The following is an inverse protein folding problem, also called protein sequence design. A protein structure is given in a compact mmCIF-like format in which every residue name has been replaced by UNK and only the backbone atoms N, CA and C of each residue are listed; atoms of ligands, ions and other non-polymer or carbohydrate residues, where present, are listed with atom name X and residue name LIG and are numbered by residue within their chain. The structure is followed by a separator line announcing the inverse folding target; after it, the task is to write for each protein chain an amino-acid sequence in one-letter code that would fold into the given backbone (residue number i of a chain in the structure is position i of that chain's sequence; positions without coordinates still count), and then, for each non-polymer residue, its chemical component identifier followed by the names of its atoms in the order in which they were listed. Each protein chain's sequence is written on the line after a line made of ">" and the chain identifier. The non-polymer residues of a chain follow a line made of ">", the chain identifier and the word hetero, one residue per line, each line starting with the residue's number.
data_IF_219708042963
#
_entry.id   IF_219708042963
#
_cell.length_a   1.000
_cell.length_b   1.000
_cell.length_c   1.000
_cell.angle_alpha   90.00
_cell.angle_beta   90.00
_cell.angle_gamma   90.00
#
_symmetry.space_group_name_H-M   'P 1'
#
loop_
_entity.id
_entity.type
_entity.pdbx_description
1 polymer ?
#
# COMPACT_ATOMS: atom_id res chain seq x y z
N UNK A 1 9.26 33.01 8.04
CA UNK A 1 9.56 31.91 7.33
C UNK A 1 10.79 32.43 6.06
N UNK A 2 11.40 33.78 5.80
CA UNK A 2 12.09 34.42 5.39
C UNK A 2 13.09 33.04 4.25
N UNK A 3 13.20 33.16 2.56
CA UNK A 3 14.34 32.68 2.34
C UNK A 3 15.63 31.85 2.52
N UNK A 4 15.23 30.18 2.63
CA UNK A 4 15.93 29.67 2.78
C UNK A 4 17.31 29.39 1.29
N UNK A 5 17.04 29.67 0.72
CA UNK A 5 17.97 30.47 -0.76
C UNK A 5 18.14 31.48 -0.88
N UNK A 6 19.47 32.35 -0.92
CA UNK A 6 19.17 33.54 -1.16
C UNK A 6 18.84 34.24 -2.92
N UNK A 7 18.77 34.60 -3.55
CA UNK A 7 17.86 35.18 -4.88
C UNK A 7 19.37 34.48 -5.61
N UNK A 8 20.67 35.35 -5.63
CA UNK A 8 21.71 34.97 -6.36
C UNK A 8 22.27 33.89 -6.63
N UNK A 9 21.85 33.26 -5.52
CA UNK A 9 22.41 31.82 -5.56
C UNK A 9 21.29 31.18 -6.16
N UNK A 10 20.31 31.31 -6.17
CA UNK A 10 18.97 30.60 -7.07
C UNK A 10 19.29 30.79 -8.74
N UNK A 11 19.45 32.33 -8.94
CA UNK A 11 20.35 32.65 -10.32
C UNK A 11 20.91 32.07 -10.95
N UNK A 12 22.42 31.94 -10.23
CA UNK A 12 23.37 31.04 -10.60
C UNK A 12 23.19 29.47 -10.75
N UNK A 13 22.49 28.64 -9.78
CA UNK A 13 22.59 27.83 -9.89
C UNK A 13 21.25 27.25 -11.20
N UNK A 14 20.32 28.10 -11.55
CA UNK A 14 19.70 28.15 -12.98
C UNK A 14 20.34 28.28 -13.74
N UNK A 15 21.52 28.93 -13.60
CA UNK A 15 22.58 29.24 -14.69
C UNK A 15 23.20 27.90 -15.26
N UNK A 16 23.80 27.54 -13.92
CA UNK A 16 24.63 26.53 -14.00
C UNK A 16 24.15 25.11 -14.31
N UNK A 17 22.81 24.94 -14.04
CA UNK A 17 21.84 23.79 -14.52
C UNK A 17 21.57 23.88 -16.06
N UNK A 18 20.87 24.84 -16.56
CA UNK A 18 20.26 25.15 -17.55
C UNK A 18 21.13 25.99 -18.95
N UNK A 19 21.94 26.10 -18.67
CA UNK A 19 23.73 26.46 -19.70
C UNK A 19 24.48 25.34 -19.63
N UNK A 20 25.46 25.65 -18.61
CA UNK A 20 26.88 24.86 -18.28
C UNK A 20 26.33 23.47 -18.43
N UNK A 21 25.75 22.66 -17.14
CA UNK A 21 25.33 21.37 -17.34
C UNK A 21 24.82 21.10 -18.38
N UNK A 22 23.75 21.67 -18.75
CA UNK A 22 22.79 21.38 -20.13
C UNK A 22 23.77 21.03 -21.44
N UNK A 23 24.86 21.81 -21.97
CA UNK A 23 25.75 22.01 -22.79
C UNK A 23 27.00 20.88 -22.49
N UNK A 24 27.33 20.89 -21.46
CA UNK A 24 28.33 19.99 -20.95
C UNK A 24 28.37 18.61 -20.82
N UNK A 25 27.08 17.98 -20.67
CA UNK A 25 26.53 16.57 -20.89
C UNK A 25 24.96 16.89 -21.88
N UNK A 26 25.28 17.70 -22.61
CA UNK A 26 23.81 17.13 -24.23
C UNK A 26 22.76 16.84 -23.24
N UNK A 27 22.21 17.51 -22.12
CA UNK A 27 20.88 16.99 -21.73
C UNK A 27 19.93 17.77 -22.57
N UNK A 28 18.88 16.35 -22.56
CA UNK A 28 18.02 16.88 -22.89
C UNK A 28 17.02 17.95 -22.56
N UNK A 29 16.51 19.07 -23.42
CA UNK A 29 15.39 19.86 -22.71
C UNK A 29 14.11 20.07 -23.05
N UNK A 30 13.91 18.85 -24.41
CA UNK A 30 12.59 18.93 -24.81
C UNK A 30 11.56 18.13 -23.43
N UNK A 31 10.07 19.06 -23.34
CA UNK A 31 9.44 18.43 -23.04
C UNK A 31 9.27 16.89 -22.93
N UNK A 32 8.87 16.30 -22.14
CA UNK A 32 8.18 14.98 -21.67
C UNK A 32 6.52 15.33 -22.47
N UNK A 33 6.37 15.25 -23.48
CA UNK A 33 5.04 14.76 -24.17
C UNK A 33 4.47 13.22 -23.01
N UNK A 34 3.41 14.17 -22.76
CA UNK A 34 2.43 13.00 -22.29
C UNK A 34 1.00 13.03 -22.52
N UNK A 35 0.11 12.10 -22.99
CA UNK A 35 -1.45 12.32 -23.56
C UNK A 35 -1.96 12.32 -22.46
N UNK A 36 -3.14 13.16 -22.74
CA UNK A 36 -4.06 13.66 -21.35
C UNK A 36 -5.27 12.21 -21.05
N UNK A 37 -5.88 12.27 -19.95
CA UNK A 37 -6.73 11.14 -19.78
C UNK A 37 -7.89 11.37 -19.80
N UNK A 38 -8.81 11.25 -20.29
CA UNK A 38 -10.22 11.32 -20.72
C UNK A 38 -11.48 10.30 -19.73
N UNK A 39 -12.55 10.52 -20.30
CA UNK A 39 -13.39 9.77 -19.12
C UNK A 39 -13.21 8.28 -19.75
N UNK A 40 -13.39 8.07 -21.12
CA UNK A 40 -13.08 6.77 -21.12
C UNK A 40 -11.72 5.77 -20.85
N UNK A 41 -10.47 6.11 -20.30
CA UNK A 41 -9.53 5.96 -20.28
C UNK A 41 -9.34 5.90 -18.69
N UNK A 42 -10.20 7.02 -18.03
CA UNK A 42 -10.59 7.04 -16.13
C UNK A 42 -11.17 5.17 -16.00
N UNK A 43 -12.38 5.33 -16.70
CA UNK A 43 -13.47 4.37 -16.83
C UNK A 43 -12.46 3.24 -16.66
N UNK A 44 -12.30 2.87 -18.09
CA UNK A 44 -11.15 1.50 -18.57
C UNK A 44 -10.08 1.52 -17.13
N UNK A 45 -9.18 2.30 -17.15
CA UNK A 45 -8.35 1.92 -16.42
C UNK A 45 -8.66 1.88 -14.36
N UNK A 46 -9.97 2.44 -14.34
CA UNK A 46 -10.06 2.06 -12.95
C UNK A 46 -10.77 0.39 -12.89
N UNK A 47 -11.57 0.37 -14.28
CA UNK A 47 -12.11 -1.47 -13.90
C UNK A 47 -11.00 -2.16 -14.47
N UNK A 48 -9.99 -1.47 -15.27
CA UNK A 48 -8.63 -2.92 -15.29
C UNK A 48 -7.97 -2.74 -14.07
N UNK A 49 -8.10 -1.89 -13.31
CA UNK A 49 -7.31 -1.65 -11.85
C UNK A 49 -7.65 -3.02 -10.85
N UNK A 50 -9.25 -2.84 -11.07
CA UNK A 50 -9.75 -3.48 -9.72
C UNK A 50 -10.43 -4.75 -10.81
N UNK A 51 -10.17 -5.25 -11.90
CA UNK A 51 -10.76 -6.26 -12.20
C UNK A 51 -9.45 -7.32 -13.16
N UNK A 52 -8.41 -6.82 -13.90
CA UNK A 52 -7.97 -7.45 -14.96
C UNK A 52 -6.28 -7.57 -14.28
N UNK A 53 -6.19 -5.97 -13.92
CA UNK A 53 -4.25 -6.11 -13.61
C UNK A 53 -3.95 -6.88 -12.44
N UNK A 54 -2.77 -7.71 -13.17
CA UNK A 54 -1.93 -8.66 -11.88
C UNK A 54 -1.15 -7.95 -11.14
N UNK A 55 -1.22 -6.66 -11.40
CA UNK A 55 -0.05 -5.50 -10.47
C UNK A 55 -0.77 -5.89 -8.72
N UNK A 56 0.65 -6.35 -8.56
CA UNK A 56 0.46 -6.79 -6.77
C UNK A 56 0.78 -5.41 -6.26
N UNK A 57 0.20 -4.98 -5.31
CA UNK A 57 -0.49 -3.89 -4.33
C UNK A 57 -0.14 -4.62 -2.56
N UNK A 58 0.58 -3.93 -1.95
CA UNK A 58 0.60 -4.37 -1.02
C UNK A 58 -0.66 -4.79 -0.11
N UNK A 59 -1.26 -3.68 -0.11
CA UNK A 59 -2.59 -4.05 0.34
C UNK A 59 -4.09 -3.63 -0.86
N UNK A 60 -5.60 -3.91 -0.21
CA UNK A 60 -6.40 -4.00 -0.78
C UNK A 60 -6.99 -2.52 -1.00
N UNK A 61 -6.67 -1.72 -0.11
CA UNK A 61 -6.40 -0.43 0.32
C UNK A 61 -5.63 0.09 -0.70
N UNK A 62 -4.30 -0.07 -0.55
CA UNK A 62 -3.34 0.53 -1.39
C UNK A 62 -4.06 0.75 -2.93
N UNK A 63 -4.49 -0.59 -3.76
CA UNK A 63 -5.50 -0.25 -4.87
C UNK A 63 -6.34 0.45 -4.54
N UNK A 64 -7.27 0.82 -3.91
CA UNK A 64 -8.60 1.45 -4.04
C UNK A 64 -7.92 2.79 -3.88
N UNK A 65 -7.20 3.68 -2.67
CA UNK A 65 -6.91 4.74 -2.71
C UNK A 65 -6.13 5.09 -4.26
N UNK A 66 -4.94 4.22 -4.30
CA UNK A 66 -4.93 4.28 -6.13
C UNK A 66 -5.89 4.89 -6.72
N UNK A 67 -7.04 4.00 -6.95
CA UNK A 67 -8.16 4.23 -8.02
C UNK A 67 -8.32 5.75 -7.31
N UNK A 68 -8.49 6.04 -6.46
CA UNK A 68 -9.47 7.48 -5.71
C UNK A 68 -8.75 8.61 -6.21
N UNK A 69 -7.44 8.59 -6.34
CA UNK A 69 -6.53 9.76 -6.50
C UNK A 69 -6.38 9.61 -7.79
N UNK A 70 -6.76 8.71 -9.07
CA UNK A 70 -7.31 9.36 -10.14
C UNK A 70 -8.31 9.73 -10.28
N UNK A 71 -9.39 9.43 -9.83
CA UNK A 71 -10.82 10.39 -9.88
C UNK A 71 -10.80 11.37 -9.13
N UNK A 72 -10.02 11.81 -8.01
CA UNK A 72 -10.00 13.14 -7.66
C UNK A 72 -9.08 13.86 -8.43
N UNK A 73 -7.74 13.71 -8.92
CA UNK A 73 -7.09 14.41 -9.42
C UNK A 73 -7.91 15.12 -11.54
N UNK A 74 -8.65 13.82 -11.96
CA UNK A 74 -9.35 14.05 -12.89
C UNK A 74 -10.64 14.80 -12.78
N UNK A 75 -11.38 14.89 -11.74
CA UNK A 75 -12.12 15.97 -10.96
C UNK A 75 -11.81 17.12 -11.09
N UNK A 76 -10.89 17.31 -10.38
CA UNK A 76 -10.32 18.31 -9.79
C UNK A 76 -8.88 19.39 -10.31
N UNK A 77 -8.26 18.36 -11.46
CA UNK A 77 -7.14 19.28 -11.88
C UNK A 77 -6.16 18.77 -10.78
N UNK A 78 -6.33 18.71 -9.40
CA UNK A 78 -5.38 18.12 -8.19
C UNK A 78 -3.86 18.40 -8.52
N UNK A 79 -3.10 18.18 -8.20
CA UNK A 79 -1.47 18.05 -8.39
C UNK A 79 -1.68 16.67 -7.32
N UNK A 80 -1.04 15.68 -7.82
CA UNK A 80 -0.55 14.48 -6.81
C UNK A 80 -0.25 14.80 -5.10
N UNK A 81 1.05 15.83 -5.12
CA UNK A 81 1.29 16.30 -4.35
C UNK A 81 0.04 17.16 -3.45
N UNK A 82 -1.52 17.83 -3.68
CA UNK A 82 -2.15 18.48 -3.42
C UNK A 82 -2.88 17.26 -2.36
N UNK A 83 -2.75 15.93 -2.65
CA UNK A 83 -3.70 14.57 -2.24
C UNK A 83 -2.87 14.03 -1.23
N UNK A 84 -1.61 13.55 -1.68
CA UNK A 84 -0.72 12.69 -0.99
C UNK A 84 0.67 13.70 -0.51
N UNK A 85 1.44 12.90 0.26
CA UNK A 85 2.59 13.36 0.40
C UNK A 85 3.47 13.49 -0.64
N UNK A 86 4.03 15.08 -0.50
CA UNK A 86 4.87 15.48 -1.62
C UNK A 86 6.58 14.68 -1.37
N UNK A 87 7.57 13.95 -1.99
CA UNK A 87 8.43 14.14 -1.93
C UNK A 87 9.68 15.18 -1.59
N UNK A 88 8.87 16.17 -2.76
CA UNK A 88 9.50 17.93 -2.97
C UNK A 88 9.21 18.63 -1.71
N UNK A 89 8.77 18.23 -1.00
CA UNK A 89 8.64 19.03 0.64
C UNK A 89 8.81 18.53 1.89
N UNK A 90 10.67 17.70 1.89
CA UNK A 90 11.17 17.59 2.82
C UNK A 90 10.45 16.22 3.79
N UNK A 91 9.35 15.34 3.23
CA UNK A 91 8.57 14.49 3.89
C UNK A 91 7.98 14.63 4.85
N UNK A 92 7.61 15.58 4.74
CA UNK A 92 6.46 16.35 5.97
C UNK A 92 5.52 15.65 6.82
N UNK A 93 4.56 14.41 6.08
CA UNK A 93 3.92 13.89 6.19
C UNK A 93 2.52 14.13 6.00
N UNK A 94 2.71 15.17 5.49
CA UNK A 94 1.50 16.28 5.07
C UNK A 94 1.12 15.75 3.57
N UNK A 95 -0.45 15.54 3.66
CA UNK A 95 -1.70 14.73 3.16
C UNK A 95 -2.73 15.86 3.11
N UNK A 96 -3.66 14.91 2.27
CA UNK A 96 -4.99 15.20 2.67
C UNK A 96 -5.82 14.64 3.94
N UNK A 97 -6.26 15.08 4.70
CA UNK A 97 -6.63 14.65 6.27
C UNK A 97 -8.02 14.80 6.56
N UNK A 98 -8.61 13.90 7.01
CA UNK A 98 -10.30 13.76 7.50
C UNK A 98 -10.64 15.39 7.89
N UNK A 99 -10.01 16.34 8.31
CA UNK A 99 -10.41 17.32 8.97
C UNK A 99 -10.83 18.58 7.36
N UNK A 100 -9.95 17.87 6.44
CA UNK A 100 -10.12 18.19 4.89
C UNK A 100 -11.84 17.99 3.81
N UNK A 101 -12.13 16.92 4.64
CA UNK A 101 -13.47 16.29 4.25
C UNK A 101 -14.81 16.80 5.22
N UNK A 102 -15.84 17.14 4.45
CA UNK A 102 -16.89 17.67 5.27
C UNK A 102 -17.93 16.74 4.24
N UNK A 103 -18.89 15.72 4.67
CA UNK A 103 -19.86 14.81 4.13
C UNK A 103 -20.98 15.43 4.50
N UNK A 104 -22.42 15.62 4.05
CA UNK A 104 -23.77 15.98 4.09
C UNK A 104 -24.37 15.11 3.48
N UNK A 105 -25.51 14.90 4.23
CA UNK A 105 -27.07 13.86 3.61
C UNK A 105 -27.55 15.12 3.08
N UNK A 106 -28.22 15.40 2.02
CA UNK A 106 -29.22 16.44 1.66
C UNK A 106 -30.55 16.14 0.57
N UNK A 107 -31.09 17.06 0.70
CA UNK A 107 -32.47 16.79 -0.48
C UNK A 107 -32.19 16.85 -1.87
N UNK A 108 -32.51 16.33 -3.20
CA UNK A 108 -32.64 16.82 -3.91
C UNK A 108 -33.56 18.16 -4.46
N UNK A 109 -32.52 19.37 -4.76
CA UNK A 109 -32.58 20.57 -4.77
C UNK A 109 -34.48 20.68 -5.77
N UNK A 110 -34.32 19.59 -7.07
CA UNK A 110 -35.32 19.18 -7.53
C UNK A 110 -36.37 18.07 -7.29
N UNK A 111 -36.10 16.88 -6.42
CA UNK A 111 -36.57 16.02 -6.19
C UNK A 111 -37.00 15.68 -4.35
N UNK A 112 -37.40 16.83 -3.84
CA UNK A 112 -37.45 16.57 -2.34
C UNK A 112 -37.47 15.17 -1.23
N UNK A 113 -38.15 14.31 -2.33
CA UNK A 113 -38.32 13.23 -1.94
C UNK A 113 -36.98 12.28 -1.96
N UNK A 114 -35.71 12.69 -3.02
CA UNK A 114 -34.77 12.05 -3.30
C UNK A 114 -33.63 12.66 -2.35
N UNK A 115 -33.17 11.59 -1.37
CA UNK A 115 -31.93 12.32 -0.72
C UNK A 115 -30.57 11.69 -1.37
N UNK A 116 -29.48 12.65 -1.13
CA UNK A 116 -28.51 12.10 -1.93
C UNK A 116 -26.81 12.97 -1.00
N UNK A 117 -25.82 12.04 -1.49
CA UNK A 117 -25.05 12.42 -0.63
C UNK A 117 -24.21 13.70 -1.03
N UNK A 118 -23.80 14.80 -0.66
CA UNK A 118 -22.78 15.55 -1.15
C UNK A 118 -21.79 15.48 -0.19
N UNK A 119 -20.28 15.65 -0.99
CA UNK A 119 -18.64 15.66 0.09
C UNK A 119 -18.00 17.48 -0.91
N UNK A 120 -17.51 17.92 0.01
CA UNK A 120 -16.69 19.46 -0.03
C UNK A 120 -15.27 18.89 0.66
N UNK A 121 -14.64 18.71 -0.19
CA UNK A 121 -12.75 18.65 0.06
C UNK A 121 -11.91 19.70 -0.35
N UNK A 122 -11.38 20.26 0.85
CA UNK A 122 -10.43 21.39 0.92
C UNK A 122 -9.07 21.05 0.74
N UNK A 123 -8.84 21.77 -0.52
CA UNK A 123 -7.23 21.31 -1.76
C UNK A 123 -6.38 22.50 -0.46
N UNK A 124 -5.84 22.50 0.54
CA UNK A 124 -4.97 23.45 1.34
C UNK A 124 -3.73 22.84 1.05
N UNK A 125 -3.06 21.89 -0.06
CA UNK A 125 -1.70 21.73 -0.43
C UNK A 125 -1.58 22.25 -1.61
N UNK A 126 -2.15 23.25 -2.32
CA UNK A 126 -1.56 23.27 -3.15
C UNK A 126 -0.19 23.85 -3.25
N UNK A 127 0.38 23.95 -4.95
CA UNK A 127 1.96 24.05 -4.61
C UNK A 127 1.95 25.67 -4.66
N UNK A 128 2.98 26.08 -3.68
CA UNK A 128 3.40 27.73 -3.14
C UNK A 128 2.12 28.71 -2.48
N UNK A 129 1.42 27.78 -1.46
CA UNK A 129 0.75 28.18 -1.07
C UNK A 129 -0.09 26.79 0.40
N UNK A 130 0.69 26.00 0.23
CA UNK A 130 0.30 24.76 1.10
C UNK A 130 0.46 26.10 2.38
N UNK A 131 -0.68 25.23 2.94
CA UNK A 131 -1.57 26.19 4.32
C UNK A 131 -1.44 27.01 4.72
N UNK A 132 -1.65 28.05 3.22
CA UNK A 132 -2.03 29.11 3.15
C UNK A 132 -2.65 30.09 2.35
N UNK A 133 -3.49 31.07 2.98
CA UNK A 133 -4.75 31.68 2.39
C UNK A 133 -5.89 30.96 2.51
N UNK A 134 -7.03 31.31 1.76
CA UNK A 134 -8.39 30.12 1.43
C UNK A 134 -7.75 29.36 0.42
N UNK A 135 -8.42 27.84 0.86
CA UNK A 135 -7.98 27.31 -0.15
C UNK A 135 -9.30 26.60 -0.54
N UNK A 136 -8.90 26.27 -2.43
CA UNK A 136 -9.94 25.73 -2.83
C UNK A 136 -10.69 24.40 -2.34
N UNK A 137 -12.26 24.74 -2.53
CA UNK A 137 -12.99 23.71 -2.22
C UNK A 137 -13.76 23.37 -3.14
N UNK A 138 -13.52 21.66 -3.25
CA UNK A 138 -14.33 21.09 -4.38
C UNK A 138 -15.13 20.27 -3.84
N UNK A 139 -16.36 20.33 -5.06
CA UNK A 139 -17.60 19.48 -4.35
C UNK A 139 -17.74 18.18 -5.36
N UNK A 140 -17.49 17.30 -4.33
CA UNK A 140 -18.43 15.82 -4.83
C UNK A 140 -19.46 15.43 -4.75
N UNK A 141 -20.64 14.97 -5.72
CA UNK A 141 -21.88 14.63 -5.49
C UNK A 141 -21.77 13.16 -5.61
N UNK A 142 -22.70 12.66 -5.13
CA UNK A 142 -22.67 11.14 -5.15
C UNK A 142 -23.31 10.59 -6.68
N UNK A 143 -22.65 9.35 -7.12
CA UNK A 143 -22.37 8.96 -8.54
C UNK A 143 -23.56 7.52 -8.37
N UNK A 144 -24.48 7.89 -8.69
CA UNK A 144 -25.31 6.19 -8.79
C UNK A 144 -25.26 5.32 -9.81
N UNK A 145 -25.01 6.33 -11.15
CA UNK A 145 -24.78 6.01 -12.32
C UNK A 145 -23.50 4.90 -12.65
N UNK A 146 -22.38 5.43 -12.31
CA UNK A 146 -21.48 4.73 -12.51
C UNK A 146 -20.82 4.24 -11.14
N UNK A 147 -20.79 3.52 -9.83
CA UNK A 147 -20.60 3.33 -8.48
C UNK A 147 -18.87 3.44 -8.59
N UNK A 148 -18.41 2.56 -9.59
CA UNK A 148 -16.01 2.50 -10.21
C UNK A 148 -16.13 4.29 -9.57
N UNK A 149 -16.38 5.20 -10.49
CA UNK A 149 -15.73 6.62 -10.47
C UNK A 149 -16.89 7.40 -9.37
N UNK A 150 -17.75 6.81 -8.40
CA UNK A 150 -17.83 7.83 -7.40
C UNK A 150 -16.86 7.58 -6.44
N UNK A 151 -16.60 8.70 -5.87
CA UNK A 151 -15.48 9.41 -5.16
C UNK A 151 -15.92 9.14 -4.29
N UNK A 152 -17.26 9.54 -3.50
CA UNK A 152 -17.91 9.54 -2.18
C UNK A 152 -17.66 7.81 -1.92
N UNK A 153 -17.91 7.19 -2.36
CA UNK A 153 -17.78 5.16 -2.24
C UNK A 153 -17.01 4.84 -1.54
N UNK A 154 -15.72 5.79 -2.58
CA UNK A 154 -14.12 5.12 -1.65
C UNK A 154 -14.07 6.15 -0.64
N UNK A 155 -14.23 7.03 -0.20
CA UNK A 155 -14.66 7.90 1.01
C UNK A 155 -15.17 7.75 2.39
N UNK A 156 -16.18 6.82 2.40
CA UNK A 156 -16.85 6.07 3.10
C UNK A 156 -16.58 4.55 3.27
N UNK A 157 -16.01 3.84 1.94
CA UNK A 157 -15.29 2.97 2.65
C UNK A 157 -13.73 2.90 3.41
N UNK A 158 -13.19 3.95 3.46
CA UNK A 158 -12.02 4.01 3.93
C UNK A 158 -12.47 4.93 5.77
N UNK A 159 -13.85 5.69 5.24
CA UNK A 159 -14.30 6.10 6.72
C UNK A 159 -14.60 4.90 7.70
N UNK A 160 -15.61 4.06 7.56
CA UNK A 160 -15.83 2.74 7.83
C UNK A 160 -14.79 1.72 8.39
N UNK A 161 -13.44 1.65 7.60
CA UNK A 161 -12.34 0.73 7.73
C UNK A 161 -11.58 1.47 8.55
N UNK A 162 -11.16 2.50 9.10
CA UNK A 162 -10.73 3.88 9.87
C UNK A 162 -11.77 4.06 10.93
N UNK A 163 -12.48 3.23 11.46
CA UNK A 163 -13.97 4.03 12.33
C UNK A 163 -13.93 5.21 12.83
N UNK A 164 -14.07 5.90 11.33
CA UNK A 164 -13.77 7.51 11.58
C UNK A 164 -15.05 8.37 11.83
N UNK A 165 -16.13 7.40 11.32
CA UNK A 165 -17.68 8.12 11.63
C UNK A 165 -18.02 8.27 13.72
N UNK A 166 -18.04 9.47 13.85
CA UNK A 166 -18.89 10.05 15.02
C UNK A 166 -20.18 9.50 15.19
N UNK A 167 -20.39 9.19 16.75
CA UNK A 167 -21.55 8.26 17.20
C UNK A 167 -23.34 8.82 17.11
N UNK A 168 -22.99 10.27 16.26
CA UNK A 168 -24.48 11.34 15.83
C UNK A 168 -24.66 10.63 14.12
N UNK A 169 -24.98 9.54 13.87
CA UNK A 169 -25.78 8.96 13.15
C UNK A 169 -26.78 9.65 12.14
N UNK A 170 -27.38 10.57 12.87
CA UNK A 170 -28.70 11.38 12.36
C UNK A 170 -28.29 12.72 12.31
N UNK A 171 -26.86 13.50 12.41
CA UNK A 171 -26.40 14.49 12.32
C UNK A 171 -26.26 15.15 10.65
N UNK A 172 -26.87 15.90 9.63
CA UNK A 172 -26.32 16.44 8.86
C UNK A 172 -26.02 18.03 9.41
N UNK A 173 -24.33 18.16 9.06
CA UNK A 173 -23.32 17.30 8.11
C UNK A 173 -23.12 15.90 9.03
N UNK A 174 -23.54 15.01 8.18
CA UNK A 174 -22.23 13.57 8.92
C UNK A 174 -20.83 13.84 9.00
N UNK A 175 -20.65 13.17 10.62
CA UNK A 175 -19.29 13.76 11.50
C UNK A 175 -18.48 13.00 11.18
N UNK A 176 -17.32 13.50 11.42
CA UNK A 176 -16.15 12.54 11.41
C UNK A 176 -15.52 12.75 13.23
N UNK A 177 -15.01 11.40 13.92
CA UNK A 177 -14.49 11.99 15.30
C UNK A 177 -13.05 12.99 15.11
N UNK A 178 -13.59 13.63 16.58
CA UNK A 178 -11.87 14.54 16.77
C UNK A 178 -10.79 14.11 16.35
N UNK A 179 -10.46 12.63 16.65
CA UNK A 179 -9.34 11.79 16.67
C UNK A 179 -9.06 11.67 15.36
N UNK A 180 -9.87 11.70 14.53
CA UNK A 180 -9.30 11.58 13.02
C UNK A 180 -9.12 12.24 12.44
N UNK A 181 -9.52 13.85 12.87
CA UNK A 181 -8.79 15.21 12.07
C UNK A 181 -7.38 15.27 11.25
N UNK A 182 -6.85 14.67 12.05
CA UNK A 182 -5.09 14.56 11.59
C UNK A 182 -4.65 13.57 10.65
N UNK A 183 -5.42 12.63 10.72
CA UNK A 183 -5.35 11.38 9.87
C UNK A 183 -5.20 11.44 8.31
N UNK A 184 -4.02 11.18 7.99
CA UNK A 184 -4.28 11.60 6.57
C UNK A 184 -5.07 10.34 5.93
N UNK A 185 -6.29 10.65 4.53
CA UNK A 185 -7.20 10.10 3.95
C UNK A 185 -6.24 8.59 3.50
N UNK A 186 -5.54 9.20 2.49
CA UNK A 186 -4.52 8.48 1.60
C UNK A 186 -3.30 7.64 2.86
N UNK A 187 -3.53 6.66 3.12
CA UNK A 187 -2.03 6.29 4.15
C UNK A 187 -1.03 4.81 3.63
N UNK A 188 0.21 5.02 3.55
CA UNK A 188 1.06 4.02 2.94
C UNK A 188 0.39 2.96 3.98
N UNK A 189 1.01 1.79 2.77
CA UNK A 189 1.28 0.55 3.34
C UNK A 189 2.67 0.10 4.30
N UNK A 190 2.51 -0.67 5.06
CA UNK A 190 4.03 -0.74 5.69
C UNK A 190 3.69 -2.82 6.22
N UNK A 191 4.83 -3.30 6.55
CA UNK A 191 4.55 -4.04 7.48
C UNK A 191 4.39 -3.93 8.82
N UNK A 192 3.89 -4.75 9.53
CA UNK A 192 3.35 -4.77 11.40
C UNK A 192 4.80 -5.85 11.69
N UNK A 193 4.73 -5.89 12.73
CA UNK A 193 5.95 -6.85 13.53
C UNK A 193 5.85 -8.02 13.33
N UNK A 194 5.02 -8.73 12.46
CA UNK A 194 4.42 -10.20 12.29
C UNK A 194 5.23 -10.07 10.36
N UNK A 195 5.63 -9.26 9.49
CA UNK A 195 5.80 -9.28 8.60
C UNK A 195 4.43 -8.93 7.50
N UNK A 196 3.60 -8.70 8.11
CA UNK A 196 2.62 -8.56 7.19
C UNK A 196 1.80 -7.27 6.74
N UNK A 197 1.55 -7.31 5.41
CA UNK A 197 1.27 -5.86 4.94
C UNK A 197 -0.03 -5.34 5.69
N UNK A 198 0.08 -4.19 6.17
CA UNK A 198 -1.19 -3.41 6.67
C UNK A 198 -1.47 -2.21 6.44
N UNK A 199 -2.08 -1.43 6.34
CA UNK A 199 -2.24 0.20 5.79
C UNK A 199 -1.92 1.04 7.53
N UNK A 200 -0.93 1.82 7.34
CA UNK A 200 -0.08 2.84 8.24
C UNK A 200 -1.07 3.40 9.02
N UNK A 201 -1.59 3.46 10.38
CA UNK A 201 -1.90 3.69 10.94
C UNK A 201 -2.67 5.79 10.59
N UNK A 202 -1.48 6.11 10.72
CA UNK A 202 -0.89 7.44 10.61
C UNK A 202 0.34 8.13 9.62
N UNK A 203 0.32 7.17 8.55
CA UNK A 203 1.35 8.09 7.76
C UNK A 203 0.81 7.82 6.16
N UNK A 204 1.15 9.02 5.90
CA UNK A 204 0.71 9.46 4.75
C UNK A 204 1.06 8.65 3.86
N UNK A 205 0.26 8.55 2.17
CA UNK A 205 0.56 7.60 1.29
C UNK A 205 1.79 8.63 0.57
N UNK A 206 2.89 8.02 0.10
CA UNK A 206 3.54 8.74 -0.82
C UNK A 206 3.63 8.89 -2.29
N UNK A 207 4.33 10.05 -3.40
CA UNK A 207 3.90 10.17 -4.01
C UNK A 207 5.00 9.17 -5.19
N UNK A 208 6.01 8.53 -4.78
CA UNK A 208 6.89 7.97 -5.24
C UNK A 208 6.46 6.45 -5.50
N UNK A 209 5.91 5.75 -4.09
CA UNK A 209 5.26 4.41 -4.27
C UNK A 209 3.63 4.96 -5.39
N UNK A 210 3.32 5.72 -5.22
CA UNK A 210 1.99 6.05 -5.58
C UNK A 210 1.99 6.03 -7.53
N UNK A 211 3.24 7.02 -7.57
CA UNK A 211 4.42 6.75 -9.17
C UNK A 211 4.47 5.23 -9.76
N UNK A 212 4.97 4.81 -8.79
CA UNK A 212 5.40 3.46 -9.37
C UNK A 212 4.36 2.00 -9.33
N UNK A 213 3.28 2.49 -8.73
CA UNK A 213 1.85 1.73 -8.97
C UNK A 213 1.62 2.09 -10.39
N UNK A 214 1.78 3.64 -10.92
CA UNK A 214 0.99 3.88 -11.38
C UNK A 214 1.73 3.64 -12.91
N UNK A 215 2.88 3.46 -13.17
CA UNK A 215 3.71 2.90 -14.20
C UNK A 215 3.33 1.60 -14.25
N UNK A 216 3.56 0.71 -13.36
CA UNK A 216 3.14 -0.38 -13.56
C UNK A 216 1.70 -0.92 -13.95
N UNK A 217 0.76 -0.33 -13.33
CA UNK A 217 -0.51 -0.80 -13.90
C UNK A 217 -1.28 -0.01 -15.60
N UNK A 218 -0.32 0.78 -15.63
CA UNK A 218 -0.55 1.92 -17.10
C UNK A 218 0.20 0.75 -18.20
N UNK A 219 1.58 0.00 -17.54
CA UNK A 219 2.16 -0.66 -18.30
C UNK A 219 1.22 -1.96 -18.63
N UNK A 220 0.58 -2.59 -17.64
CA UNK A 220 0.13 -3.31 -17.21
C UNK A 220 -1.83 -3.10 -18.20
N UNK A 221 -2.05 -2.37 -18.11
CA UNK A 221 -3.23 -1.56 -19.26
C UNK A 221 -2.78 -1.69 -20.71
N UNK A 222 -1.46 -1.76 -21.19
CA UNK A 222 -0.67 -1.83 -22.44
C UNK A 222 -0.66 -0.38 -22.92
N UNK A 223 -0.60 0.92 -21.84
CA UNK A 223 -0.28 1.90 -22.53
C UNK A 223 0.68 2.30 -22.65
N UNK A 224 1.26 2.22 -24.10
CA UNK A 224 2.62 2.78 -24.86
C UNK A 224 3.57 3.83 -23.98
N UNK A 225 3.24 3.96 -23.78
CA UNK A 225 3.58 5.74 -22.86
C UNK A 225 2.46 5.40 -21.44
N UNK A 226 3.70 4.64 -20.51
CA UNK A 226 2.67 4.93 -18.99
C UNK A 226 2.24 6.16 -18.34
N UNK A 227 3.16 7.19 -18.86
CA UNK A 227 3.02 8.72 -18.23
C UNK A 227 3.61 9.01 -16.68
N UNK A 228 2.91 9.85 -15.91
CA UNK A 228 2.81 10.13 -14.43
C UNK A 228 1.31 10.16 -13.73
N UNK A 229 1.13 10.44 -12.70
CA UNK A 229 0.02 10.98 -12.47
C UNK A 229 -0.61 12.18 -13.31
N UNK A 230 0.22 13.15 -13.46
CA UNK A 230 -0.25 14.29 -13.97
C UNK A 230 -0.99 14.05 -15.24
N UNK A 231 -1.18 12.81 -16.20
CA UNK A 231 -2.21 13.04 -17.20
C UNK A 231 -3.32 12.91 -16.70
N UNK A 232 -3.34 12.35 -15.32
CA UNK A 232 -4.93 12.43 -14.82
C UNK A 232 -5.22 14.31 -14.90
N UNK A 233 -4.49 15.37 -14.18
CA UNK A 233 -4.19 16.68 -14.14
C UNK A 233 -4.39 17.24 -15.98
N UNK A 234 -3.80 17.01 -16.30
CA UNK A 234 -3.73 17.20 -17.92
C UNK A 234 -5.66 17.01 -18.65
N UNK A 235 -5.89 15.56 -18.42
CA UNK A 235 -7.32 15.26 -18.57
C UNK A 235 -8.35 16.53 -17.87
N UNK A 236 -8.04 16.72 -16.70
CA UNK A 236 -9.09 17.46 -15.99
C UNK A 236 -8.82 18.71 -16.88
N UNK A 237 -7.62 19.40 -17.23
CA UNK A 237 -7.41 20.61 -17.87
C UNK A 237 -8.05 20.86 -19.26
N UNK A 238 -7.72 19.57 -20.17
CA UNK A 238 -8.46 19.75 -21.60
C UNK A 238 -9.59 19.90 -21.16
N UNK A 239 -10.65 19.39 -19.90
CA UNK A 239 -11.82 20.44 -20.01
C UNK A 239 -12.52 21.03 -19.26
N UNK A 240 -11.25 22.21 -18.75
CA UNK A 240 -11.88 23.09 -18.33
C UNK A 240 -11.27 24.95 -19.33
N UNK A 241 -11.10 24.05 -20.47
CA UNK A 241 -10.58 24.80 -21.52
C UNK A 241 -11.18 25.87 -21.59
N UNK A 242 -12.68 26.03 -21.74
CA UNK A 242 -13.41 27.04 -22.06
C UNK A 242 -13.92 27.64 -20.83
N UNK A 243 -13.51 27.72 -19.91
CA UNK A 243 -13.38 29.18 -18.66
C UNK A 243 -12.30 29.83 -18.91
N UNK A 244 -13.39 31.02 -18.41
CA UNK A 244 -12.27 32.25 -18.03
C UNK A 244 -10.86 31.75 -17.46
N UNK A 245 -10.05 32.67 -17.80
CA UNK A 245 -8.52 32.75 -17.04
C UNK A 245 -8.42 32.97 -15.71
N UNK A 246 -9.40 33.56 -14.92
CA UNK A 246 -9.64 33.57 -13.54
C UNK A 246 -10.18 32.43 -12.98
N UNK A 247 -10.85 31.66 -13.38
CA UNK A 247 -11.76 30.20 -13.28
C UNK A 247 -10.29 29.16 -13.10
N UNK A 248 -9.52 29.41 -14.45
CA UNK A 248 -8.44 28.05 -14.62
C UNK A 248 -7.41 27.96 -13.42
N UNK A 249 -7.45 30.03 -13.34
CA UNK A 249 -6.11 29.85 -12.08
C UNK A 249 -6.49 29.29 -11.17
N UNK A 250 -7.78 29.44 -10.49
CA UNK A 250 -8.30 28.70 -9.19
C UNK A 250 -8.08 27.82 -9.40
N UNK A 251 -9.12 27.11 -10.15
CA UNK A 251 -9.12 25.40 -10.50
C UNK A 251 -8.04 24.51 -10.04
N UNK A 252 -6.44 25.12 -11.03
CA UNK A 252 -5.65 24.21 -11.24
C UNK A 252 -4.29 25.16 -10.28
N UNK A 253 -4.75 26.14 -9.26
CA UNK A 253 -3.79 27.16 -8.09
C UNK A 253 -1.97 27.38 -9.06
N UNK A 254 -3.26 28.09 -9.86
CA UNK A 254 -1.94 28.74 -11.00
C UNK A 254 -1.74 30.20 -10.43
N UNK A 255 -0.52 30.71 -10.44
CA UNK A 255 -0.17 31.91 -10.34
C UNK A 255 0.26 33.42 -11.43
N UNK A 256 -0.20 32.42 -12.47
CA UNK A 256 0.37 32.69 -14.07
C UNK A 256 -0.22 32.72 -15.35
N UNK A 257 -0.58 33.20 -15.94
CA UNK A 257 -2.10 32.79 -17.19
C UNK A 257 -1.02 31.40 -17.93
N UNK A 258 -0.01 31.68 -18.50
CA UNK A 258 0.61 31.04 -19.45
C UNK A 258 1.34 29.91 -19.10
N UNK A 259 0.90 29.01 -17.46
CA UNK A 259 0.91 27.88 -17.20
C UNK A 259 -0.20 26.66 -17.90
N UNK A 260 -1.40 27.63 -17.87
CA UNK A 260 -2.46 26.66 -18.40
C UNK A 260 -1.87 25.95 -19.92
N UNK A 261 -1.30 26.84 -20.81
CA UNK A 261 -1.41 26.32 -21.73
C UNK A 261 -0.01 25.07 -22.09
N UNK A 262 0.73 25.10 -21.11
CA UNK A 262 1.60 23.31 -20.62
C UNK A 262 0.81 22.32 -20.96
N UNK A 263 -0.71 22.39 -20.16
CA UNK A 263 -1.68 21.60 -20.19
C UNK A 263 -2.56 20.90 -21.57
N UNK A 264 -2.79 21.48 -22.70
CA UNK A 264 -3.54 21.69 -23.46
C UNK A 264 -3.02 21.65 -24.68
N UNK A 265 -3.21 20.84 -25.24
CA UNK A 265 -2.61 20.45 -26.75
C UNK A 265 -3.98 21.19 -27.58
N UNK A 266 -3.42 21.70 -29.03
CA UNK A 266 -4.67 22.35 -29.72
C UNK A 266 -5.40 21.00 -30.40
N UNK A 267 -7.02 21.39 -29.50
CA UNK A 267 -7.75 20.01 -29.52
C UNK A 267 -8.95 20.44 -30.43
N UNK A 268 -8.83 22.27 -31.41
CA UNK A 268 -9.85 22.44 -31.96
C UNK A 268 -9.76 22.08 -33.61
N UNK A 269 -10.44 21.53 -33.99
CA UNK A 269 -10.54 21.33 -35.63
C UNK A 269 -10.21 22.50 -36.19
N UNK A 270 -8.94 22.81 -36.45
CA UNK A 270 -8.22 23.68 -37.54
C UNK A 270 -8.55 23.29 -38.34
N UNK A 271 -8.32 22.26 -39.16
CA UNK A 271 -8.95 22.08 -40.15
C UNK A 271 -10.32 21.81 -40.60
N UNK A 272 -11.49 21.65 -39.83
CA UNK A 272 -12.69 21.97 -40.10
C UNK A 272 -13.13 23.45 -40.29
N UNK A 273 -12.33 24.03 -39.52
CA UNK A 273 -12.64 25.37 -39.14
C UNK A 273 -12.09 26.12 -40.19
N UNK A 274 -10.78 26.04 -40.76
CA UNK A 274 -10.23 26.74 -41.66
C UNK A 274 -11.12 26.18 -43.20
N UNK A 275 -11.66 25.22 -43.50
CA UNK A 275 -12.38 24.29 -44.16
C UNK A 275 -13.82 25.10 -44.55
N UNK A 276 -14.42 25.22 -43.12
CA UNK A 276 -15.47 26.15 -43.33
C UNK A 276 -16.80 24.55 -43.29
N UNK A 277 -16.00 23.31 -42.49
CA UNK A 277 -16.83 22.48 -42.88
C UNK A 277 -17.13 22.32 -40.99
N UNK A 278 -18.29 21.45 -41.15
CA UNK A 278 -18.75 20.42 -39.49
C UNK A 278 -17.46 20.09 -38.62
N UNK A 279 -17.30 20.88 -37.68
CA UNK A 279 -16.38 19.93 -36.63
C UNK A 279 -16.67 19.00 -36.28
N UNK A 280 -15.12 17.77 -36.33
CA UNK A 280 -15.22 16.57 -36.26
C UNK A 280 -14.51 16.22 -34.82
N UNK A 281 -15.30 16.91 -33.81
CA UNK A 281 -15.04 16.76 -32.35
C UNK A 281 -14.76 15.29 -31.64
N UNK A 282 -15.76 14.41 -32.17
CA UNK A 282 -15.41 13.06 -32.41
C UNK A 282 -13.95 11.86 -32.28
N UNK A 283 -13.25 12.51 -33.66
CA UNK A 283 -12.29 12.36 -33.95
C UNK A 283 -10.93 13.01 -33.83
N UNK A 284 -11.27 14.06 -33.06
CA UNK A 284 -10.13 15.02 -32.31
C UNK A 284 -9.95 14.33 -31.30
N UNK A 285 -11.47 14.09 -30.32
CA UNK A 285 -11.18 13.19 -29.01
C UNK A 285 -10.52 12.64 -29.13
N UNK A 286 -10.85 11.57 -29.65
CA UNK A 286 -10.12 9.93 -30.30
C UNK A 286 -8.64 10.13 -30.62
N UNK A 287 -8.13 11.02 -31.30
CA UNK A 287 -6.82 11.57 -31.73
C UNK A 287 -5.58 11.70 -30.70
N UNK A 288 -6.41 12.79 -29.46
CA UNK A 288 -5.72 13.28 -28.81
C UNK A 288 -5.72 12.19 -27.16
N UNK A 289 -6.45 11.09 -27.45
CA UNK A 289 -6.86 10.19 -26.19
C UNK A 289 -5.71 8.94 -25.87
N UNK A 290 -5.29 9.21 -24.38
CA UNK A 290 -4.22 8.12 -24.10
C UNK A 290 -4.40 6.67 -24.90
N UNK A 291 -5.61 6.12 -24.92
CA UNK A 291 -6.15 4.90 -25.39
C UNK A 291 -5.99 4.47 -26.51
N UNK A 292 -5.18 5.52 -27.83
CA UNK A 292 -5.29 5.89 -29.30
C UNK A 292 -4.01 4.51 -29.29
N UNK A 293 -2.70 4.65 -28.71
CA UNK A 293 -1.56 3.82 -28.41
C UNK A 293 -1.82 2.66 -27.83
N UNK A 294 -3.03 2.72 -27.16
CA UNK A 294 -2.91 1.23 -26.53
C UNK A 294 -3.02 -0.12 -26.91
N UNK A 295 -2.28 -1.19 -26.86
CA UNK A 295 -2.65 -2.77 -27.15
C UNK A 295 -2.54 -3.24 -25.89
N UNK A 296 -3.17 -4.08 -25.95
CA UNK A 296 -3.79 -5.19 -24.67
C UNK A 296 -2.81 -6.24 -24.87
N UNK A 297 -2.40 -6.83 -25.93
CA UNK A 297 -1.32 -7.77 -26.26
C UNK A 297 -0.09 -7.81 -25.88
N UNK A 298 0.58 -6.79 -25.53
CA UNK A 298 1.60 -5.80 -24.87
C UNK A 298 1.90 -6.92 -24.09
N UNK A 299 3.20 -7.78 -24.12
CA UNK A 299 3.97 -8.80 -22.75
C UNK A 299 3.61 -8.60 -21.41
N UNK A 300 3.22 -8.46 -20.66
CA UNK A 300 3.22 -8.35 -19.07
C UNK A 300 4.11 -8.77 -18.26
N UNK A 301 4.83 -9.66 -18.96
CA UNK A 301 6.17 -10.11 -18.10
C UNK A 301 6.73 -11.60 -19.01
N UNK A 302 8.31 -11.55 -18.62
CA UNK A 302 9.15 -12.19 -19.51
C UNK A 302 8.59 -13.47 -19.41
N UNK A 303 9.02 -13.92 -20.94
CA UNK A 303 8.81 -15.41 -21.75
C UNK A 303 9.41 -16.42 -20.27
N UNK A 304 9.15 -17.51 -20.62
CA UNK A 304 9.90 -18.88 -20.00
C UNK A 304 11.54 -18.64 -20.09
N UNK A 305 11.48 -18.78 -21.32
CA UNK A 305 12.22 -18.34 -22.01
C UNK A 305 13.48 -17.55 -21.80
N UNK A 306 12.91 -16.30 -21.89
CA UNK A 306 13.89 -15.41 -20.92
C UNK A 306 14.06 -15.52 -19.67
N UNK A 307 13.32 -15.90 -18.69
CA UNK A 307 13.48 -16.16 -17.40
C UNK A 307 14.73 -17.22 -17.18
N UNK A 308 14.75 -18.16 -17.89
CA UNK A 308 15.53 -19.22 -17.75
C UNK A 308 17.12 -18.91 -18.10
N UNK A 309 17.51 -18.00 -19.82
CA UNK A 309 18.17 -16.64 -20.00
C UNK A 309 18.92 -16.33 -18.61
N UNK A 310 17.60 -15.32 -18.14
CA UNK A 310 18.04 -14.43 -17.27
C UNK A 310 18.80 -14.99 -15.40
N UNK A 311 18.50 -16.59 -15.51
CA UNK A 311 19.16 -17.10 -14.75
C UNK A 311 20.55 -17.23 -14.94
N UNK A 312 20.94 -17.72 -15.79
CA UNK A 312 21.94 -17.68 -16.50
C UNK A 312 22.99 -16.78 -16.20
N UNK A 313 22.69 -15.46 -15.88
CA UNK A 313 23.37 -14.17 -16.04
C UNK A 313 24.41 -14.35 -14.90
N UNK A 314 25.17 -14.36 -15.03
CA UNK A 314 26.58 -14.75 -14.47
C UNK A 314 26.83 -13.33 -12.90
N UNK A 315 26.43 -12.13 -13.37
CA UNK A 315 26.07 -11.45 -12.41
C UNK A 315 24.85 -11.88 -11.18
N UNK A 316 24.28 -12.46 -11.84
CA UNK A 316 23.18 -12.75 -11.05
C UNK A 316 23.15 -13.83 -9.92
N UNK A 317 24.17 -14.60 -10.72
CA UNK A 317 24.30 -15.99 -9.71
C UNK A 317 25.42 -15.26 -8.94
N UNK A 318 26.54 -14.58 -9.18
CA UNK A 318 27.35 -14.43 -8.27
C UNK A 318 26.59 -13.27 -7.21
N UNK A 319 25.72 -12.76 -7.09
CA UNK A 319 24.76 -11.80 -5.95
C UNK A 319 24.32 -12.78 -5.21
N UNK A 320 23.54 -14.29 -6.04
CA UNK A 320 23.06 -15.24 -5.24
C UNK A 320 24.12 -16.02 -4.24
N UNK A 321 25.00 -16.04 -4.64
CA UNK A 321 26.31 -16.66 -4.24
C UNK A 321 26.95 -15.79 -2.67
N UNK A 322 26.37 -14.60 -3.10
CA UNK A 322 27.15 -13.90 -1.57
C UNK A 322 26.16 -13.68 -0.66
N UNK A 323 24.91 -13.39 -1.21
CA UNK A 323 23.88 -13.61 -0.22
C UNK A 323 23.62 -14.87 0.52
N UNK A 324 24.14 -16.11 -0.07
CA UNK A 324 24.05 -17.41 0.59
C UNK A 324 25.37 -17.54 1.69
N UNK A 325 26.59 -16.42 1.05
CA UNK A 325 27.48 -16.33 2.31
C UNK A 325 27.01 -15.77 3.12
N UNK A 326 26.30 -14.49 3.18
CA UNK A 326 26.39 -13.75 4.20
C UNK A 326 25.14 -14.06 4.88
N UNK A 327 23.99 -14.92 4.42
CA UNK A 327 23.23 -16.03 5.23
C UNK A 327 23.11 -17.02 6.12
N UNK A 328 24.60 -17.38 5.72
CA UNK A 328 25.82 -18.24 6.17
C UNK A 328 26.01 -17.40 7.41
N UNK A 329 26.30 -17.01 7.22
CA UNK A 329 27.83 -15.61 8.43
C UNK A 329 26.70 -15.53 9.74
N UNK A 330 25.60 -14.94 8.92
CA UNK A 330 24.36 -14.93 10.08
C UNK A 330 23.78 -15.83 10.91
N UNK A 331 23.97 -16.89 10.20
CA UNK A 331 23.47 -17.99 11.39
C UNK A 331 24.16 -18.39 11.91
N UNK A 332 25.54 -18.37 11.36
CA UNK A 332 26.65 -18.88 12.40
C UNK A 332 26.90 -18.15 13.74
N UNK A 333 27.31 -16.49 13.56
CA UNK A 333 27.28 -15.93 14.34
C UNK A 333 25.65 -15.94 15.35
N UNK A 334 24.53 -15.91 14.90
CA UNK A 334 23.31 -16.23 16.08
C UNK A 334 23.77 -17.84 17.05
N UNK A 335 24.29 -18.33 16.62
CA UNK A 335 24.53 -19.75 16.88
C UNK A 335 25.73 -19.94 17.98
N UNK A 336 26.77 -18.86 17.49
CA UNK A 336 28.24 -18.38 18.50
C UNK A 336 27.91 -17.58 20.09
N UNK A 337 26.67 -16.28 19.45
CA UNK A 337 25.87 -15.68 20.78
C UNK A 337 25.37 -16.43 21.46
N UNK A 338 24.34 -17.32 20.89
CA UNK A 338 23.38 -18.00 21.75
C UNK A 338 24.10 -18.59 22.80
N UNK A 339 25.19 -20.13 21.86
CA UNK A 339 25.54 -20.59 22.86
C UNK A 339 26.29 -19.84 23.77
N UNK A 340 27.18 -18.94 23.62
CA UNK A 340 28.41 -18.24 24.61
C UNK A 340 26.75 -17.64 26.05
N UNK A 341 26.03 -17.20 25.54
CA UNK A 341 25.11 -16.76 26.51
C UNK A 341 24.42 -17.98 27.51
N UNK A 342 23.92 -18.68 27.29
CA UNK A 342 23.45 -20.37 27.44
C UNK A 342 24.50 -20.74 28.36
N UNK A 343 26.03 -20.73 27.99
CA UNK A 343 27.20 -21.07 29.04
C UNK A 343 27.58 -20.05 30.05
N UNK A 344 27.52 -18.98 29.73
CA UNK A 344 27.71 -18.35 30.92
C UNK A 344 26.54 -18.28 31.78
N UNK A 345 24.96 -17.74 31.61
CA UNK A 345 23.91 -18.82 32.32
C UNK A 345 24.38 -19.76 33.13
N UNK A 346 24.82 -20.49 32.77
CA UNK A 346 25.10 -21.95 33.35
C UNK A 346 26.01 -21.98 34.14
N UNK A 347 27.07 -20.90 33.73
CA UNK A 347 28.33 -20.56 34.92
C UNK A 347 27.82 -20.07 35.99
N UNK A 348 27.37 -18.96 35.79
CA UNK A 348 26.73 -18.09 36.72
C UNK A 348 25.98 -18.46 37.93
N UNK A 349 24.84 -19.50 37.26
CA UNK A 349 23.94 -20.58 38.31
C UNK A 349 24.39 -21.49 39.16
N UNK A 350 25.89 -22.19 38.45
CA UNK A 350 26.80 -22.80 39.04
C UNK A 350 27.52 -22.29 39.94
N UNK A 351 28.36 -21.44 39.43
CA UNK A 351 28.87 -20.32 40.41
C UNK A 351 28.50 -19.56 42.01
N UNK A 352 27.35 -19.36 41.97
CA UNK A 352 25.95 -18.61 42.90
C UNK A 352 25.63 -19.86 43.54
N UNK A 353 25.41 -21.13 43.47
CA UNK A 353 24.82 -22.10 44.06
C UNK A 353 25.86 -22.89 44.97
N UNK A 354 26.21 -22.72 46.01
CA UNK A 354 26.99 -23.31 46.75
C UNK A 354 26.97 -24.65 46.68
N UNK A 355 28.10 -25.75 47.04
CA UNK A 355 27.55 -27.17 46.51
C UNK A 355 26.99 -28.06 47.42
N UNK A 356 26.60 -27.51 48.29
CA UNK A 356 25.39 -28.08 49.22
C UNK A 356 24.48 -29.06 48.50
N UNK A 357 23.84 -28.92 47.21
CA UNK A 357 23.23 -29.93 46.63
C UNK A 357 24.03 -31.25 46.06
N UNK A 358 25.22 -30.81 45.75
CA UNK A 358 26.24 -32.13 45.25
C UNK A 358 26.52 -32.52 46.26
N UNK A 359 27.21 -32.53 47.51
CA UNK A 359 27.21 -32.90 49.01
C UNK A 359 26.67 -33.52 49.39
N UNK A 360 25.33 -33.20 49.17
CA UNK A 360 24.15 -34.02 50.28
C UNK A 360 23.66 -35.57 49.20
N UNK A 361 23.56 -35.48 47.60
CA UNK A 361 23.99 -36.34 46.90
C UNK A 361 24.92 -37.47 47.20
N UNK A 362 25.97 -37.13 47.65
CA UNK A 362 26.98 -37.92 47.72
C UNK A 362 26.80 -38.13 49.38
N UNK A 363 26.35 -38.05 50.16
CA UNK A 363 26.09 -38.41 51.51
C UNK A 363 24.67 -38.96 51.80
N UNK A 364 24.13 -39.67 50.03
CA UNK A 364 22.93 -40.16 50.13
C UNK A 364 21.56 -39.69 50.68
N UNK A 365 21.47 -38.65 50.68
CA UNK A 365 20.51 -37.65 51.07
C UNK A 365 19.88 -36.97 49.86
N UNK A 366 19.45 -37.84 48.86
CA UNK A 366 18.67 -36.85 47.67
C UNK A 366 18.02 -35.73 47.31
N UNK A 367 17.60 -34.84 47.33
CA UNK A 367 16.54 -33.57 47.27
C UNK A 367 15.50 -34.20 46.78
N UNK A 368 14.92 -34.29 47.10
CA UNK A 368 13.14 -34.10 46.13
C UNK A 368 12.91 -32.84 45.11
N UNK A 369 13.01 -32.85 44.11
CA UNK A 369 12.65 -31.73 43.31
C UNK A 369 11.22 -32.11 43.28
N UNK A 370 10.83 -31.22 43.19
CA UNK A 370 9.06 -30.99 43.13
C UNK A 370 9.17 -29.98 41.41
N UNK A 371 9.22 -30.01 40.39
CA UNK A 371 9.56 -29.62 38.78
C UNK A 371 7.96 -28.36 39.04
N UNK A 372 8.87 -26.80 38.75
CA UNK A 372 8.36 -25.87 38.91
C UNK A 372 7.57 -25.71 37.60
N UNK A 373 6.16 -25.92 37.47
CA UNK A 373 5.22 -26.03 36.79
C UNK A 373 4.50 -24.89 36.43
N UNK A 374 4.97 -23.20 37.34
CA UNK A 374 4.35 -22.25 36.70
C UNK A 374 4.26 -21.72 35.72
N UNK A 375 5.43 -22.52 34.97
CA UNK A 375 5.33 -22.12 33.15
C UNK A 375 4.15 -23.04 32.38
N UNK A 376 3.43 -24.08 32.61
CA UNK A 376 2.66 -24.85 32.30
C UNK A 376 1.27 -23.69 32.52
N UNK A 377 0.70 -23.19 31.24
CA UNK A 377 -0.55 -22.81 31.00
C UNK A 377 -1.73 -23.58 31.72
N UNK A 378 -2.39 -22.63 32.50
CA UNK A 378 -3.08 -23.61 33.99
C UNK A 378 -4.35 -24.29 32.63
N UNK A 379 -4.39 -23.80 31.67
CA UNK A 379 -5.62 -24.28 30.73
C UNK A 379 -5.15 -25.25 29.72
N UNK A 380 -3.60 -25.76 29.81
CA UNK A 380 -3.01 -26.80 29.09
C UNK A 380 -2.65 -28.15 30.29
N UNK A 381 -2.82 -27.46 31.70
CA UNK A 381 -2.86 -28.35 32.57
C UNK A 381 -4.39 -29.30 32.98
N UNK A 382 -5.29 -28.08 32.78
CA UNK A 382 -6.62 -28.73 32.82
C UNK A 382 -7.31 -29.90 31.92
N UNK A 383 -6.98 -29.12 30.57
CA UNK A 383 -7.11 -30.15 29.26
C UNK A 383 -6.47 -31.39 30.02
N UNK A 384 -5.02 -31.21 30.33
CA UNK A 384 -3.99 -32.41 30.58
C UNK A 384 -4.94 -33.41 31.48
N UNK A 385 -5.70 -32.75 32.94
CA UNK A 385 -6.21 -33.81 34.08
C UNK A 385 -7.75 -33.95 33.17
N UNK A 386 -8.04 -33.80 32.44
CA UNK A 386 -9.61 -34.06 31.65
C UNK A 386 -9.46 -35.40 30.77
N UNK A 387 -8.16 -34.99 30.07
CA UNK A 387 -8.11 -36.03 28.92
C UNK A 387 -7.70 -37.27 29.45
N UNK A 388 -6.46 -37.30 30.33
CA UNK A 388 -5.86 -38.40 31.12
C UNK A 388 -6.23 -38.76 32.24
N UNK A 389 -7.34 -39.03 32.45
CA UNK A 389 -8.36 -39.53 34.04
C UNK A 389 -7.94 -41.24 34.14
N UNK A 390 -7.60 -41.62 32.88
CA UNK A 390 -7.07 -43.10 32.94
C UNK A 390 -8.15 -44.16 33.61
N UNK A 391 -9.40 -44.16 33.40
CA UNK A 391 -10.24 -44.51 33.97
C UNK A 391 -10.79 -45.76 32.98
N UNK A 392 -11.56 -46.53 33.82
CA UNK A 392 -12.03 -47.93 33.23
C UNK A 392 -13.65 -47.61 32.38
N UNK A 393 -13.25 -47.47 31.32
CA UNK A 393 -14.65 -46.68 30.06
C UNK A 393 -16.37 -47.79 30.68
N UNK A 394 -15.88 -48.99 30.67
CA UNK A 394 -16.81 -49.63 30.87
C UNK A 394 -18.10 -49.21 32.22
N UNK A 395 -17.43 -48.87 33.01
CA UNK A 395 -17.73 -47.97 34.26
C UNK A 395 -18.30 -46.41 34.45
N UNK A 396 -18.20 -45.84 33.50
CA UNK A 396 -18.52 -44.68 32.95
C UNK A 396 -20.01 -44.45 32.36
N UNK A 397 -20.67 -43.59 32.49
CA UNK A 397 -22.42 -43.25 31.63
C UNK A 397 -22.25 -42.62 30.65
N UNK A 398 -22.26 -43.03 29.27
CA UNK A 398 -22.67 -42.73 28.53
C UNK A 398 -22.96 -41.21 28.24
N UNK A 399 -23.54 -40.73 28.76
CA UNK A 399 -24.03 -38.71 28.96
C UNK A 399 -22.77 -37.98 29.77
N UNK A 400 -21.68 -39.08 30.13
CA UNK A 400 -20.51 -38.24 30.60
C UNK A 400 -19.21 -38.44 29.89
N UNK A 401 -18.92 -39.51 29.40
CA UNK A 401 -18.68 -39.34 28.09
C UNK A 401 -18.36 -38.75 27.36
N UNK A 402 -19.87 -38.33 26.55
CA UNK A 402 -19.89 -37.40 25.92
C UNK A 402 -19.86 -35.78 25.87
N UNK A 403 -19.95 -35.95 27.69
CA UNK A 403 -19.48 -34.17 28.38
C UNK A 403 -18.55 -33.93 28.59
N UNK A 404 -17.31 -35.17 28.86
CA UNK A 404 -16.25 -35.47 28.97
C UNK A 404 -15.34 -34.58 27.50
N UNK A 405 -16.34 -35.19 26.79
CA UNK A 405 -15.48 -34.75 24.83
C UNK A 405 -15.84 -33.52 24.95
N UNK A 406 -17.19 -33.06 24.79
CA UNK A 406 -18.14 -31.11 24.28
C UNK A 406 -16.69 -30.90 25.16
N UNK A 407 -16.57 -30.61 26.28
CA UNK A 407 -15.56 -30.21 27.42
C UNK A 407 -14.29 -30.41 27.13
N UNK A 408 -13.76 -31.29 26.41
CA UNK A 408 -11.86 -31.07 26.14
C UNK A 408 -12.08 -30.62 24.72
N UNK A 409 -12.76 -30.68 23.80
CA UNK A 409 -13.38 -29.99 22.39
C UNK A 409 -13.05 -28.02 22.88
N UNK A 410 -13.90 -27.71 24.08
CA UNK A 410 -14.46 -26.20 24.07
C UNK A 410 -12.84 -25.78 24.64
N UNK A 411 -12.29 -26.31 25.55
CA UNK A 411 -11.27 -26.24 26.40
C UNK A 411 -9.68 -26.03 25.17
N UNK A 412 -9.75 -27.32 24.10
CA UNK A 412 -8.68 -26.64 23.21
C UNK A 412 -9.49 -25.82 22.25
N UNK A 413 -10.61 -25.37 22.63
CA UNK A 413 -11.29 -24.20 21.60
C UNK A 413 -10.35 -23.06 21.90
N UNK A 414 -10.41 -22.83 23.56
CA UNK A 414 -10.23 -22.35 24.16
C UNK A 414 -8.58 -21.60 24.25
N UNK A 415 -7.99 -22.73 24.27
CA UNK A 415 -6.40 -22.70 24.03
C UNK A 415 -6.17 -22.32 22.77
N UNK A 416 -7.01 -21.98 21.91
CA UNK A 416 -6.51 -21.55 20.48
C UNK A 416 -6.57 -20.04 20.74
N UNK A 417 -7.33 -19.50 22.04
CA UNK A 417 -7.26 -17.86 21.71
C UNK A 417 -6.71 -17.08 22.74
N UNK A 418 -5.77 -17.97 23.57
CA UNK A 418 -4.72 -17.92 24.49
C UNK A 418 -3.04 -17.49 23.86
N UNK A 419 -3.05 -15.76 23.37
CA UNK A 419 -2.27 -15.37 23.48
C UNK A 419 -0.86 -15.59 23.60
N UNK A 420 -0.27 -16.81 23.55
CA UNK A 420 1.28 -17.83 23.64
C UNK A 420 2.52 -16.29 23.32
N UNK A 421 3.25 -16.09 24.20
CA UNK A 421 4.74 -15.37 24.30
C UNK A 421 5.27 -15.91 22.66
N UNK A 422 5.54 -14.99 21.90
CA UNK A 422 6.17 -15.11 20.90
C UNK A 422 7.41 -16.20 20.68
N UNK A 423 7.65 -16.96 21.60
CA UNK A 423 8.65 -18.04 21.71
C UNK A 423 9.06 -19.18 20.60
N UNK A 424 7.71 -19.92 19.91
CA UNK A 424 7.86 -20.90 19.01
C UNK A 424 7.25 -20.46 17.76
N UNK A 425 7.75 -19.58 17.19
CA UNK A 425 7.55 -19.29 15.94
C UNK A 425 8.58 -20.19 14.95
N UNK A 426 8.17 -21.37 14.47
CA UNK A 426 8.83 -22.12 13.50
C UNK A 426 9.52 -21.62 12.50
N UNK A 427 10.34 -20.71 12.39
CA UNK A 427 10.70 -20.62 11.02
C UNK A 427 10.48 -21.66 9.74
N UNK A 428 9.86 -21.43 8.89
CA UNK A 428 9.84 -21.98 7.63
C UNK A 428 11.35 -22.34 7.06
N UNK A 429 11.77 -23.74 7.00
CA UNK A 429 13.24 -23.91 6.65
C UNK A 429 13.12 -24.34 5.39
N UNK A 430 13.52 -23.73 4.52
CA UNK A 430 14.23 -24.16 2.87
C UNK A 430 14.96 -25.05 2.76
N UNK A 431 15.62 -25.49 3.85
CA UNK A 431 17.07 -26.72 3.72
C UNK A 431 16.63 -28.11 3.15
N UNK A 432 15.62 -28.53 2.64
CA UNK A 432 15.11 -29.74 2.48
C UNK A 432 14.85 -29.98 1.01
N UNK A 433 15.51 -30.19 0.45
CA UNK A 433 14.99 -30.69 -0.62
C UNK A 433 14.00 -32.00 -0.72
N UNK A 434 13.15 -32.16 -1.78
CA UNK A 434 12.09 -33.27 -2.21
C UNK A 434 12.80 -34.34 -1.65
N UNK A 435 13.14 -35.13 -0.48
CA UNK A 435 13.60 -36.52 -0.73
C UNK A 435 12.86 -37.44 -1.98
N UNK A 436 12.89 -37.75 -3.04
CA UNK A 436 13.12 -38.30 -4.10
C UNK A 436 13.96 -38.29 -4.91
N UNK A 437 14.75 -39.69 -5.22
CA UNK A 437 15.99 -39.90 -6.04
C UNK A 437 17.26 -40.11 -4.67
N UNK A 438 16.90 -41.12 -4.41
CA UNK A 438 17.95 -42.21 -3.55
C UNK A 438 17.75 -43.19 -4.83
N UNK A 439 19.11 -43.36 -5.27
CA UNK A 439 19.38 -44.39 -6.30
C UNK A 439 19.20 -45.88 -5.85
N UNK A 440 18.35 -46.78 -6.60
CA UNK A 440 18.92 -48.45 -6.29
C UNK A 440 19.58 -48.43 -7.88
N UNK A 441 20.80 -48.77 -7.46
CA UNK A 441 22.39 -49.38 -8.21
C UNK A 441 21.56 -50.44 -9.35
N UNK A 442 22.02 -50.42 -11.00
CA UNK A 442 22.17 -51.77 -11.88
C UNK A 442 22.58 -52.93 -11.43
N UNK A 443 21.87 -53.61 -12.41
CA UNK A 443 22.36 -55.68 -12.36
C UNK A 443 22.06 -55.70 -13.67
N UNK A 444 22.50 -55.73 -14.42
CA UNK A 444 22.87 -56.67 -15.77
C UNK A 444 22.21 -57.89 -16.10
N UNK A 445 21.74 -57.79 -17.52
CA UNK A 445 21.48 -58.76 -18.27
C UNK A 445 21.19 -60.13 -18.50
N UNK A 446 20.13 -60.87 -18.93
CA UNK A 446 20.27 -62.08 -19.72
C UNK A 446 18.52 -62.35 -19.80
N UNK A 447 18.39 -62.87 -20.92
CA UNK A 447 18.32 -62.86 -22.19
C UNK A 447 17.41 -62.36 -23.29
#
# INVERSE_FOLDING_TARGET
>A
MDSLFPYALRRKMTMLVCTTLTDEYELDLGAKTQPPVNIDDLLFSTYHLMAVSKVQFATVRCRHQHSTLRKMMTSTSARPGTLIESSGYMRSNDSLKWKDVELYMVKHPEDPNCQMLLMRVKHRLNKGRRNRGVPPVYTYTERNDNLGLCVIQDILEYAFLDNAFATHRLSTPIHFKESMKEIPIFRRPVKDSEGRWITHPALAYQYDRAEEYEIATSRSAGLKTPGSLYKYRKGAAANLRHLDEHSRNIIMGHKRSGKFAYYVQVQDDTQSAFMETPARTSLIKLATNSSLTRDASVPQDLSDQQKQELEKNPDLTNLYREFQKAKHKVRAERKKLHKAAKEKQYEEFFEGVENHIIEGNYQGQPITFEPDTSHVVPERRALADLEFKNRDVDKVNDAELVEDRIQSLEMRLALHNLDLPRVLQKRIRFDEASADLVAEKPFSPKE
#
